data_IF_155912969577
#
_entry.id   IF_155912969577
#
_cell.length_a   1.000
_cell.length_b   1.000
_cell.length_c   1.000
_cell.angle_alpha   90.00
_cell.angle_beta   90.00
_cell.angle_gamma   90.00
#
_symmetry.space_group_name_H-M   'P 1'
#
loop_
_entity.id
_entity.type
_entity.pdbx_description
1 polymer ?
#
# COMPACT_ATOMS: atom_id res chain seq x y z
N UNK A 1 -3.24 -27.87 -12.01
CA UNK A 1 -2.46 -27.04 -12.17
C UNK A 1 -0.71 -27.63 -11.53
N UNK A 2 0.28 -27.12 -12.71
CA UNK A 2 1.69 -28.02 -12.26
C UNK A 2 2.35 -27.44 -11.93
N UNK A 3 2.82 -28.28 -10.73
CA UNK A 3 3.89 -27.92 -9.86
C UNK A 3 5.03 -27.06 -10.32
N UNK A 4 5.17 -26.93 -11.83
CA UNK A 4 6.33 -26.01 -12.07
C UNK A 4 5.72 -24.47 -12.38
N UNK A 5 4.64 -24.44 -13.09
CA UNK A 5 3.96 -22.72 -12.82
C UNK A 5 4.21 -21.93 -11.85
N UNK A 6 4.07 -22.62 -10.11
CA UNK A 6 4.37 -21.88 -8.99
C UNK A 6 5.59 -21.81 -8.68
N UNK A 7 6.60 -22.38 -8.85
CA UNK A 7 8.10 -22.53 -8.84
C UNK A 7 8.36 -21.35 -10.15
N UNK A 8 7.80 -21.17 -11.34
CA UNK A 8 8.48 -20.03 -11.83
C UNK A 8 7.87 -18.75 -11.17
N UNK A 9 6.40 -18.48 -11.22
CA UNK A 9 6.20 -17.34 -10.40
C UNK A 9 6.81 -16.42 -9.24
N UNK A 10 7.40 -18.21 -8.14
CA UNK A 10 7.99 -17.54 -7.40
C UNK A 10 9.56 -16.92 -7.52
N UNK A 11 10.13 -17.19 -8.14
CA UNK A 11 11.54 -16.96 -8.99
C UNK A 11 11.01 -15.70 -10.17
N UNK A 12 10.85 -15.41 -10.82
CA UNK A 12 9.92 -14.17 -11.08
C UNK A 12 9.58 -13.06 -10.14
N UNK A 13 9.11 -13.10 -9.29
CA UNK A 13 8.91 -12.25 -8.32
C UNK A 13 10.06 -11.96 -7.30
N UNK A 14 10.81 -13.00 -7.40
CA UNK A 14 11.97 -12.48 -6.32
C UNK A 14 13.34 -12.23 -7.02
N UNK A 15 13.04 -12.38 -8.51
CA UNK A 15 13.31 -11.48 -9.21
C UNK A 15 13.34 -10.27 -9.51
N UNK A 16 12.45 -9.77 -9.72
CA UNK A 16 11.68 -8.35 -10.18
C UNK A 16 11.93 -7.95 -8.65
N UNK A 17 11.72 -8.29 -7.67
CA UNK A 17 12.18 -8.06 -5.74
C UNK A 17 13.40 -7.45 -5.75
N UNK A 18 14.37 -8.18 -5.77
CA UNK A 18 15.94 -7.88 -6.15
C UNK A 18 15.94 -6.85 -7.16
N UNK A 19 15.22 -6.59 -8.17
CA UNK A 19 15.48 -5.85 -9.10
C UNK A 19 14.65 -4.34 -8.70
N UNK A 20 13.72 -3.95 -7.87
CA UNK A 20 12.95 -3.16 -7.51
C UNK A 20 13.91 -2.88 -6.52
N UNK A 21 14.78 -3.14 -5.51
CA UNK A 21 15.24 -2.78 -4.31
C UNK A 21 16.68 -2.21 -5.04
N UNK A 22 16.96 -2.84 -5.69
CA UNK A 22 18.67 -2.42 -6.63
C UNK A 22 18.46 -1.83 -8.19
N UNK A 23 17.21 -1.69 -8.77
CA UNK A 23 17.10 -0.33 -9.88
C UNK A 23 17.59 0.59 -9.65
N UNK A 24 18.38 2.08 -9.75
CA UNK A 24 18.26 2.71 -10.12
C UNK A 24 17.42 3.47 -10.92
N UNK A 25 16.02 4.26 -10.20
CA UNK A 25 14.63 4.95 -10.03
C UNK A 25 14.65 5.48 -11.86
N UNK A 26 14.61 4.56 -12.97
CA UNK A 26 14.12 4.73 -14.30
C UNK A 26 12.08 4.90 -14.56
N UNK A 27 11.95 6.02 -13.81
CA UNK A 27 10.20 5.84 -14.19
C UNK A 27 10.42 5.76 -15.65
N UNK A 28 9.36 5.95 -16.34
CA UNK A 28 9.11 5.30 -17.76
C UNK A 28 8.44 6.47 -18.17
N UNK A 29 8.01 7.32 -17.95
CA UNK A 29 7.11 8.51 -18.15
C UNK A 29 7.95 9.48 -17.44
N UNK A 30 8.28 10.78 -17.65
CA UNK A 30 8.80 12.09 -16.59
C UNK A 30 7.82 12.75 -17.26
N UNK A 31 7.66 13.15 -15.84
CA UNK A 31 6.10 14.33 -15.73
C UNK A 31 6.34 15.97 -16.23
N UNK A 32 7.22 16.37 -16.83
CA UNK A 32 7.39 17.28 -16.99
C UNK A 32 6.79 17.45 -18.48
N UNK A 33 5.56 18.56 -17.96
CA UNK A 33 5.10 19.31 -19.04
C UNK A 33 4.37 20.55 -18.38
N UNK A 34 4.77 21.98 -18.12
CA UNK A 34 4.31 23.04 -17.39
C UNK A 34 2.46 23.05 -17.37
N UNK A 35 2.10 22.27 -16.44
CA UNK A 35 0.57 22.28 -16.29
C UNK A 35 0.41 22.83 -15.01
N UNK A 36 -0.05 24.32 -14.81
CA UNK A 36 -0.74 25.01 -14.21
C UNK A 36 -0.99 24.57 -12.77
N UNK A 37 -0.95 24.27 -11.70
CA UNK A 37 -1.89 24.34 -10.70
C UNK A 37 -1.60 22.64 -9.95
N UNK A 38 -1.07 21.46 -10.40
CA UNK A 38 -0.86 20.21 -9.92
C UNK A 38 0.23 20.45 -8.85
N UNK A 39 -0.08 20.13 -7.75
CA UNK A 39 0.99 19.37 -6.70
C UNK A 39 1.45 18.47 -6.54
N UNK A 40 2.81 18.57 -6.70
CA UNK A 40 3.46 17.17 -6.67
C UNK A 40 4.71 17.19 -5.87
N UNK A 41 4.96 15.72 -5.36
CA UNK A 41 6.06 15.85 -4.79
C UNK A 41 6.73 14.02 -4.33
N UNK A 42 7.89 14.20 -3.51
CA UNK A 42 8.11 12.74 -3.32
C UNK A 42 7.69 12.62 -1.48
N UNK A 43 7.69 11.21 -1.31
CA UNK A 43 7.19 10.34 -0.63
C UNK A 43 8.29 9.37 -0.14
N UNK A 44 8.85 9.70 1.44
CA UNK A 44 10.42 9.06 1.63
C UNK A 44 9.97 7.95 2.22
N UNK A 45 9.88 6.67 1.64
CA UNK A 45 9.56 4.92 1.98
C UNK A 45 10.60 4.58 2.24
N UNK A 46 10.42 3.78 3.67
CA UNK A 46 11.15 3.50 4.40
C UNK A 46 11.30 1.79 3.78
N UNK A 47 10.23 1.32 3.78
CA UNK A 47 9.80 -0.07 2.53
C UNK A 47 10.86 0.21 1.43
N UNK A 48 10.72 0.81 0.60
CA UNK A 48 11.81 0.83 -0.53
C UNK A 48 13.17 1.62 -0.64
N UNK A 49 13.54 2.06 0.59
CA UNK A 49 15.26 2.99 0.79
C UNK A 49 15.04 3.76 -0.27
N UNK A 50 13.82 4.82 -0.94
CA UNK A 50 14.06 5.79 -1.32
C UNK A 50 12.92 6.58 -1.55
N UNK A 51 13.32 7.68 -2.11
CA UNK A 51 12.29 8.71 -2.63
C UNK A 51 11.13 8.17 -3.34
N UNK A 52 9.92 7.78 -3.45
CA UNK A 52 8.66 7.83 -4.26
C UNK A 52 8.15 9.36 -4.94
N UNK A 53 7.91 9.50 -5.99
CA UNK A 53 7.23 10.48 -6.46
C UNK A 53 5.63 9.89 -7.06
N UNK A 54 4.82 11.22 -6.45
CA UNK A 54 3.54 11.39 -6.34
C UNK A 54 2.91 12.66 -7.13
N UNK A 55 1.74 12.44 -7.72
CA UNK A 55 1.68 13.67 -8.98
C UNK A 55 0.03 14.38 -8.44
N UNK A 56 -0.29 13.67 -7.44
CA UNK A 56 -1.46 14.39 -6.76
C UNK A 56 -1.25 13.96 -5.15
N UNK A 57 -2.09 14.82 -4.46
CA UNK A 57 -2.35 14.67 -3.13
C UNK A 57 -3.16 12.85 -2.84
N UNK A 58 -3.83 12.32 -3.71
CA UNK A 58 -4.23 10.76 -3.58
C UNK A 58 -3.14 10.41 -3.74
N UNK A 59 -2.28 10.24 -4.40
CA UNK A 59 -0.99 9.24 -4.91
C UNK A 59 -0.14 9.80 -3.54
N UNK A 60 -0.31 10.89 -3.26
CA UNK A 60 0.50 10.92 -1.76
C UNK A 60 -0.49 9.95 -0.62
N UNK A 61 -1.48 10.23 -0.37
CA UNK A 61 -2.65 9.39 0.42
C UNK A 61 -2.13 7.59 0.39
N UNK A 62 -2.17 7.52 -0.79
CA UNK A 62 -1.86 6.22 -0.90
C UNK A 62 -0.20 5.63 -0.90
N UNK A 63 0.18 6.63 -0.91
CA UNK A 63 1.72 5.98 -0.44
C UNK A 63 1.68 5.51 0.76
N UNK A 64 0.99 6.33 1.90
CA UNK A 64 1.36 6.82 3.21
C UNK A 64 0.13 4.57 4.14
N UNK A 65 -0.57 4.31 2.88
CA UNK A 65 -1.09 3.05 3.00
C UNK A 65 -0.54 2.01 2.39
N UNK A 66 0.02 1.88 1.21
CA UNK A 66 1.33 1.25 1.23
C UNK A 66 2.65 1.13 1.89
N UNK A 67 3.14 2.28 2.24
CA UNK A 67 4.24 2.10 3.22
C UNK A 67 3.65 0.97 4.58
N UNK A 68 2.58 1.31 5.06
CA UNK A 68 2.32 0.79 6.46
C UNK A 68 1.49 -0.34 6.26
N UNK A 69 1.39 -0.85 4.64
CA UNK A 69 0.44 -2.38 4.70
C UNK A 69 1.66 -3.53 4.91
N UNK A 70 1.62 -4.37 6.04
CA UNK A 70 1.83 -5.66 5.99
C UNK A 70 2.07 -6.34 4.50
N UNK A 71 1.11 -6.61 4.40
CA UNK A 71 0.22 -7.21 2.70
C UNK A 71 1.36 -6.54 1.63
N UNK A 72 1.72 -5.36 1.23
CA UNK A 72 2.69 -4.75 0.35
C UNK A 72 3.83 -4.95 0.82
N UNK A 73 4.74 -5.97 0.08
CA UNK A 73 6.07 -5.70 0.11
C UNK A 73 6.97 -4.60 -0.13
N UNK A 74 6.47 -4.66 -2.30
CA UNK A 74 7.17 -3.34 -2.50
C UNK A 74 6.16 -3.04 -3.05
N UNK A 75 6.71 -1.82 -3.50
CA UNK A 75 5.62 -0.65 -4.41
C UNK A 75 6.58 0.49 -5.31
N UNK A 76 5.97 1.22 -6.63
CA UNK A 76 6.87 1.48 -7.08
C UNK A 76 5.86 2.43 -7.69
N UNK A 77 5.98 3.73 -8.19
CA UNK A 77 5.40 4.89 -8.92
C UNK A 77 5.95 4.70 -10.68
N UNK A 78 4.22 4.79 -11.25
CA UNK A 78 4.64 4.84 -13.15
C UNK A 78 5.70 3.70 -13.34
N UNK A 79 4.63 2.05 -13.15
CA UNK A 79 5.81 0.91 -13.26
C UNK A 79 6.20 0.94 -14.81
N UNK A 80 4.72 0.59 -15.56
CA UNK A 80 5.26 0.36 -16.77
C UNK A 80 4.20 0.72 -17.73
N UNK A 81 4.52 0.88 -19.18
CA UNK A 81 3.39 1.58 -20.25
C UNK A 81 3.23 0.53 -21.04
N UNK A 82 1.68 0.38 -20.62
CA UNK A 82 0.73 -0.43 -21.54
C UNK A 82 0.50 -0.08 -22.89
N UNK A 83 -0.31 -0.38 -23.80
CA UNK A 83 -0.82 -0.65 -24.94
C UNK A 83 -2.01 -1.15 -24.99
N UNK A 84 -3.20 -0.50 -24.45
CA UNK A 84 -4.81 -1.08 -24.89
C UNK A 84 -5.29 -0.78 -25.81
N UNK A 85 -5.76 -1.91 -26.30
CA UNK A 85 -6.54 -1.55 -27.85
C UNK A 85 -8.37 -1.14 -27.28
N UNK A 86 -8.73 -0.24 -27.63
CA UNK A 86 -9.94 0.55 -26.94
C UNK A 86 -10.15 0.89 -28.05
N UNK A 87 -11.94 0.93 -28.44
CA UNK A 87 -12.44 1.42 -29.88
C UNK A 87 -11.84 1.14 -30.70
N UNK A 88 -11.34 0.65 -31.50
CA UNK A 88 -10.19 0.77 -32.72
C UNK A 88 -9.32 1.52 -33.04
N UNK A 89 -8.83 1.84 -31.50
CA UNK A 89 -7.49 2.62 -31.38
C UNK A 89 -6.45 2.35 -30.34
N UNK A 90 -5.21 2.26 -30.53
CA UNK A 90 -4.41 1.83 -29.08
C UNK A 90 -4.12 2.76 -28.52
N UNK A 91 -4.33 3.08 -27.24
CA UNK A 91 -4.43 3.88 -25.99
C UNK A 91 -2.93 3.69 -25.53
N UNK A 92 -2.19 4.53 -25.53
CA UNK A 92 -1.13 4.01 -24.27
C UNK A 92 -1.84 4.49 -22.39
N UNK A 93 -1.21 3.65 -22.17
CA UNK A 93 -1.52 3.53 -20.63
C UNK A 93 -0.51 3.23 -19.35
N UNK A 94 -0.34 3.86 -18.57
CA UNK A 94 -0.02 3.65 -17.10
C UNK A 94 0.01 4.10 -16.38
N UNK A 95 -0.27 2.43 -15.35
CA UNK A 95 -0.94 2.74 -13.80
C UNK A 95 -0.49 3.44 -12.83
N UNK A 96 -0.93 3.79 -12.16
CA UNK A 96 0.20 5.29 -11.32
C UNK A 96 1.18 4.37 -10.61
N UNK A 97 0.57 3.28 -9.89
CA UNK A 97 1.85 2.22 -8.83
C UNK A 97 1.40 0.82 -9.06
N UNK A 98 2.38 0.26 -8.81
CA UNK A 98 2.63 -1.11 -8.90
C UNK A 98 2.87 -1.47 -7.37
N UNK A 99 2.03 -2.71 -7.17
CA UNK A 99 2.34 -3.47 -5.62
C UNK A 99 2.70 -4.67 -5.69
N UNK A 100 3.87 -5.02 -5.06
CA UNK A 100 3.60 -6.98 -4.64
C UNK A 100 3.81 -6.76 -3.44
N UNK A 101 2.77 -7.71 -3.05
CA UNK A 101 2.19 -8.24 -2.16
C UNK A 101 3.37 -9.16 -1.80
N UNK A 102 3.35 -9.71 0.11
CA UNK A 102 4.26 -10.55 0.47
C UNK A 102 3.68 -11.98 -0.16
N UNK A 103 2.75 -12.81 -0.42
CA UNK A 103 1.98 -13.38 -1.59
C UNK A 103 2.81 -13.89 -2.57
N UNK A 104 3.59 -12.24 -3.04
CA UNK A 104 4.08 -12.46 -4.52
C UNK A 104 3.24 -12.32 -6.02
N UNK A 105 1.84 -11.92 -5.32
CA UNK A 105 1.25 -10.86 -6.61
C UNK A 105 1.46 -9.83 -6.65
N UNK A 106 1.44 -9.54 -7.89
CA UNK A 106 1.56 -8.02 -8.80
C UNK A 106 -0.07 -7.44 -8.86
N UNK A 107 0.04 -6.46 -8.31
CA UNK A 107 -1.27 -5.32 -8.42
C UNK A 107 -0.83 -3.99 -9.23
N UNK A 108 -1.44 -4.07 -9.99
CA UNK A 108 -1.26 -2.60 -10.85
C UNK A 108 -2.90 -1.29 -10.20
N UNK A 109 -2.05 -0.35 -9.61
CA UNK A 109 -3.08 0.12 -8.76
C UNK A 109 -3.26 1.66 -9.90
N UNK A 110 -4.71 2.00 -9.93
CA UNK A 110 -4.74 3.34 -10.63
C UNK A 110 -5.40 4.44 -9.75
N UNK A 111 -5.20 5.21 -9.51
CA UNK A 111 -5.53 6.17 -8.29
C UNK A 111 -6.31 7.49 -8.96
N UNK A 112 -8.08 7.40 -8.50
CA UNK A 112 -8.33 8.70 -9.69
C UNK A 112 -9.75 9.17 -8.82
N UNK A 113 -10.07 10.40 -8.44
CA UNK A 113 -11.46 10.52 -8.09
C UNK A 113 -13.19 9.87 -8.49
N UNK A 114 -13.41 9.18 -7.22
CA UNK A 114 -14.41 8.50 -7.31
C UNK A 114 -15.43 9.18 -8.32
N UNK A 115 -16.28 10.43 -8.73
CA UNK A 115 -16.44 11.38 -9.96
C UNK A 115 -16.18 11.09 -11.20
N UNK A 116 -14.89 10.55 -11.05
CA UNK A 116 -14.60 10.24 -12.30
C UNK A 116 -14.82 8.76 -13.12
N UNK A 117 -15.12 8.28 -12.01
CA UNK A 117 -15.71 6.65 -12.80
C UNK A 117 -17.13 6.64 -12.79
N UNK A 118 -17.71 7.92 -13.18
CA UNK A 118 -19.34 7.91 -13.75
C UNK A 118 -19.10 8.10 -15.37
N UNK A 119 -17.76 8.66 -15.90
CA UNK A 119 -17.88 8.80 -17.10
C UNK A 119 -17.62 7.33 -17.57
N UNK A 120 -18.91 7.07 -18.66
CA UNK A 120 -19.00 5.24 -18.97
C UNK A 120 -17.77 4.78 -19.72
N UNK A 121 -16.78 6.23 -20.63
CA UNK A 121 -15.95 5.57 -21.78
C UNK A 121 -14.83 5.51 -20.75
N UNK A 122 -14.48 6.47 -19.80
CA UNK A 122 -13.69 6.09 -19.13
C UNK A 122 -13.32 4.75 -18.34
N UNK A 123 -14.86 4.43 -18.05
CA UNK A 123 -14.88 3.00 -17.00
C UNK A 123 -14.73 2.10 -17.85
N UNK A 124 -15.29 2.27 -19.37
CA UNK A 124 -14.97 0.92 -20.68
C UNK A 124 -13.53 0.76 -20.46
N UNK A 125 -12.92 1.74 -20.89
CA UNK A 125 -11.19 1.72 -21.21
C UNK A 125 -10.55 1.02 -19.58
N UNK A 126 -11.18 1.37 -18.38
CA UNK A 126 -10.48 0.52 -17.45
C UNK A 126 -11.17 -1.06 -17.60
N UNK A 127 -11.79 -1.30 -17.68
CA UNK A 127 -12.54 -2.94 -18.25
C UNK A 127 -11.46 -3.42 -18.96
N UNK A 128 -11.23 -2.62 -19.84
CA UNK A 128 -10.05 -3.03 -21.05
C UNK A 128 -8.60 -3.09 -20.84
N UNK A 129 -8.37 -2.44 -19.95
CA UNK A 129 -6.96 -2.23 -19.34
C UNK A 129 -6.75 -3.41 -18.19
N UNK A 130 -8.14 -3.37 -17.51
CA UNK A 130 -8.03 -4.46 -16.90
C UNK A 130 -8.41 -6.26 -17.16
N UNK A 131 -8.83 -6.22 -18.33
CA UNK A 131 -8.37 -7.32 -18.90
C UNK A 131 -6.97 -7.65 -19.54
N UNK A 132 -6.55 -6.59 -20.19
CA UNK A 132 -5.07 -6.75 -20.48
C UNK A 132 -4.19 -7.38 -19.59
N UNK A 133 -3.96 -6.52 -18.46
CA UNK A 133 -3.40 -6.98 -16.82
C UNK A 133 -3.87 -8.00 -16.69
N UNK A 134 -5.12 -8.72 -16.52
CA UNK A 134 -5.31 -9.96 -16.13
C UNK A 134 -5.27 -10.85 -16.87
N UNK A 135 -5.16 -10.99 -17.85
CA UNK A 135 -4.80 -11.93 -18.76
C UNK A 135 -3.18 -12.17 -18.86
N UNK A 136 -2.32 -11.31 -18.48
CA UNK A 136 -1.44 -11.35 -17.88
C UNK A 136 -0.25 -12.14 -16.58
N UNK A 137 -1.45 -12.48 -15.61
CA UNK A 137 -1.53 -12.78 -14.26
C UNK A 137 -1.49 -11.65 -13.32
N UNK A 138 -1.88 -10.71 -13.58
CA UNK A 138 -2.04 -9.51 -12.98
C UNK A 138 -3.10 -8.83 -11.93
N UNK A 139 -3.78 -8.39 -10.70
CA UNK A 139 -4.53 -7.74 -10.63
C UNK A 139 -4.76 -6.49 -10.79
N UNK A 140 -5.99 -5.40 -11.65
CA UNK A 140 -5.87 -4.31 -11.33
C UNK A 140 -7.31 -3.61 -10.49
N UNK A 141 -6.43 -2.61 -9.72
CA UNK A 141 -7.15 -1.96 -8.69
C UNK A 141 -7.61 -0.73 -9.03
N UNK A 142 -8.85 -0.09 -9.12
CA UNK A 142 -9.01 1.51 -8.51
C UNK A 142 -8.62 1.75 -7.24
N UNK A 143 -8.34 3.13 -7.00
CA UNK A 143 -8.65 3.17 -5.84
C UNK A 143 -8.79 4.59 -5.38
N UNK A 144 -9.98 5.21 -4.98
CA UNK A 144 -10.39 6.69 -5.01
C UNK A 144 -10.42 7.07 -3.76
N UNK A 145 -10.88 8.76 -4.01
CA UNK A 145 -10.69 9.41 -2.65
C UNK A 145 -11.45 9.33 -1.51
N UNK A 146 -12.79 8.04 -1.75
CA UNK A 146 -13.50 7.60 -1.41
C UNK A 146 -12.83 6.41 0.09
N UNK A 147 -11.74 5.70 -0.40
CA UNK A 147 -11.12 5.26 0.51
C UNK A 147 -9.66 5.37 0.64
N UNK A 148 -9.14 6.53 0.22
CA UNK A 148 -8.44 7.40 0.58
C UNK A 148 -8.68 8.48 1.90
N UNK A 149 -9.43 9.09 1.64
CA UNK A 149 -9.98 10.61 2.60
C UNK A 149 -10.53 9.85 4.22
N UNK A 150 -9.43 9.40 4.56
CA UNK A 150 -10.17 9.03 5.92
C UNK A 150 -8.79 10.43 7.07
N UNK A 151 -9.13 11.41 7.48
CA UNK A 151 -8.59 12.39 8.16
C UNK A 151 -7.70 11.85 9.21
N UNK A 152 -8.50 10.47 10.27
CA UNK A 152 -7.92 10.64 11.40
C UNK A 152 -6.72 9.58 10.84
N UNK A 153 -7.33 8.43 10.24
CA UNK A 153 -6.11 7.65 9.49
C UNK A 153 -5.14 8.53 8.95
N UNK A 154 -5.11 9.62 8.27
CA UNK A 154 -3.89 10.02 7.82
C UNK A 154 -3.26 10.69 8.49
N UNK A 155 -3.43 11.42 9.81
CA UNK A 155 -3.20 11.73 10.90
C UNK A 155 -2.36 11.00 11.65
N UNK A 156 -3.00 9.48 11.68
CA UNK A 156 -2.00 8.47 12.67
C UNK A 156 -1.04 7.99 11.62
N UNK A 157 -1.11 7.78 10.74
CA UNK A 157 -0.07 7.48 9.73
C UNK A 157 0.81 8.39 9.55
N UNK A 158 0.76 9.66 9.21
CA UNK A 158 1.65 10.74 9.16
C UNK A 158 2.59 10.83 10.85
N UNK A 159 1.47 10.75 11.82
CA UNK A 159 2.59 10.81 13.25
C UNK A 159 3.31 9.46 13.14
N UNK A 160 2.70 8.05 13.09
CA UNK A 160 4.15 7.30 13.09
C UNK A 160 5.19 7.04 11.91
N UNK A 161 4.98 7.73 10.82
CA UNK A 161 5.91 7.78 10.38
C UNK A 161 7.21 8.39 11.12
N UNK A 162 7.12 8.77 11.57
CA UNK A 162 8.41 9.55 12.64
C UNK A 162 9.27 8.62 13.48
N UNK A 163 8.23 7.47 13.67
CA UNK A 163 8.88 6.14 14.17
C UNK A 163 9.10 4.86 13.51
N UNK A 164 9.08 5.06 11.82
CA UNK A 164 9.40 3.86 11.35
C UNK A 164 11.32 3.19 11.41
N UNK A 165 11.79 4.36 11.46
CA UNK A 165 13.38 3.99 11.26
C UNK A 165 14.09 4.14 12.80
N UNK A 166 13.02 3.56 13.52
CA UNK A 166 13.90 4.12 14.66
C UNK A 166 14.42 2.61 15.57
N UNK A 167 15.65 1.92 15.89
CA UNK A 167 15.65 0.95 16.29
C UNK A 167 15.17 0.27 17.48
N UNK A 168 14.76 -0.84 17.22
CA UNK A 168 13.89 -1.79 18.40
C UNK A 168 14.72 -3.33 17.82
N UNK A 169 14.83 -3.39 19.59
CA UNK A 169 15.83 -5.18 19.81
C UNK A 169 15.04 -5.73 20.00
N UNK A 170 15.42 -7.23 19.12
CA UNK A 170 14.73 -8.63 19.06
C UNK A 170 13.96 -8.55 20.28
N UNK A 171 14.80 -8.36 21.49
CA UNK A 171 14.28 -8.87 23.22
C UNK A 171 13.38 -7.87 23.33
N UNK A 172 12.84 -6.66 23.03
CA UNK A 172 12.19 -6.29 23.27
C UNK A 172 10.88 -6.03 22.46
N UNK A 173 11.08 -6.64 21.12
CA UNK A 173 9.76 -6.77 20.60
C UNK A 173 9.08 -8.60 21.04
N UNK A 174 10.32 -9.27 21.00
CA UNK A 174 9.47 -10.15 21.83
C UNK A 174 9.07 -10.35 22.94
N UNK A 175 9.56 -9.62 23.83
CA UNK A 175 9.07 -9.43 25.69
C UNK A 175 7.82 -8.75 25.35
N UNK A 176 7.44 -7.47 24.64
CA UNK A 176 6.68 -6.87 24.54
C UNK A 176 5.33 -7.83 23.78
N UNK A 177 5.70 -8.37 23.03
CA UNK A 177 4.56 -9.31 22.13
C UNK A 177 3.91 -10.74 23.16
N UNK A 178 5.17 -10.81 24.31
CA UNK A 178 4.59 -12.43 25.15
C UNK A 178 4.01 -11.51 26.27
N UNK A 179 4.20 -10.26 26.72
CA UNK A 179 3.74 -9.25 27.75
C UNK A 179 2.45 -9.36 27.15
N UNK A 180 2.34 -8.82 25.95
CA UNK A 180 1.10 -8.24 25.38
C UNK A 180 -0.09 -9.43 25.65
N UNK A 181 0.20 -10.70 25.19
CA UNK A 181 -0.13 -12.20 25.17
C UNK A 181 -1.48 -12.69 26.25
N UNK A 182 -0.37 -11.47 27.15
CA UNK A 182 -0.76 -12.50 28.84
C UNK A 182 -2.03 -11.06 29.33
N UNK A 183 -2.58 -10.37 28.40
CA UNK A 183 -3.38 -9.15 28.83
C UNK A 183 -5.29 -9.37 28.69
N UNK A 184 -5.94 -9.40 28.78
CA UNK A 184 -7.68 -9.40 28.29
C UNK A 184 -7.41 -7.80 27.47
N UNK A 185 -7.40 -6.41 27.81
CA UNK A 185 -6.52 -5.14 27.59
C UNK A 185 -5.49 -4.57 27.54
N UNK A 186 -4.91 -3.72 26.79
CA UNK A 186 -4.24 -3.01 27.12
C UNK A 186 -4.14 -2.01 26.23
N UNK A 187 -3.94 -0.58 26.91
CA UNK A 187 -4.03 0.65 25.87
C UNK A 187 -2.48 1.78 25.90
N UNK A 188 -2.46 2.20 24.96
CA UNK A 188 -0.98 2.80 24.77
C UNK A 188 -0.18 3.28 25.91
N UNK A 189 -0.83 3.90 26.83
CA UNK A 189 -0.11 3.83 27.76
C UNK A 189 0.31 3.57 28.86
N UNK A 190 -0.25 2.43 29.02
CA UNK A 190 0.04 0.49 29.97
C UNK A 190 1.16 0.19 28.80
N UNK A 191 1.02 0.37 27.64
CA UNK A 191 2.11 -0.02 26.20
C UNK A 191 3.81 1.11 26.96
N UNK A 192 3.17 2.26 26.96
CA UNK A 192 4.24 3.02 26.89
C UNK A 192 5.09 2.74 28.40
N UNK A 193 4.54 2.41 29.41
CA UNK A 193 4.68 2.39 30.90
C UNK A 193 5.49 1.27 30.47
N UNK A 194 4.84 -0.37 30.14
CA UNK A 194 6.20 -1.28 29.86
C UNK A 194 6.84 -0.51 29.55
N UNK A 195 7.31 -0.49 28.11
CA UNK A 195 7.93 -0.03 27.11
C UNK A 195 9.21 0.33 27.86
N UNK A 196 8.68 1.39 28.72
CA UNK A 196 9.43 2.66 29.27
C UNK A 196 9.75 3.89 28.45
N UNK A 197 8.75 3.59 27.51
CA UNK A 197 8.85 5.22 26.54
C UNK A 197 7.45 5.35 25.34
N UNK A 198 7.10 6.23 25.68
CA UNK A 198 6.09 6.41 24.44
C UNK A 198 7.09 6.23 23.48
N UNK A 199 7.90 6.68 22.57
CA UNK A 199 8.90 6.42 21.52
C UNK A 199 9.30 4.82 20.90
N UNK A 200 9.09 3.73 22.23
CA UNK A 200 9.50 2.77 21.98
C UNK A 200 7.67 2.14 21.66
N UNK A 201 6.95 2.57 22.42
CA UNK A 201 5.34 2.06 21.89
C UNK A 201 5.18 2.65 20.52
N UNK A 202 5.35 3.47 19.99
CA UNK A 202 4.85 4.05 18.74
C UNK A 202 6.13 3.60 17.62
N UNK A 203 7.19 3.31 18.15
CA UNK A 203 8.17 2.36 17.01
C UNK A 203 7.47 0.70 17.06
N UNK A 204 6.95 0.68 17.91
CA UNK A 204 6.62 -1.02 17.85
C UNK A 204 5.39 -1.08 16.98
N UNK A 205 4.04 0.37 16.90
CA UNK A 205 3.36 0.15 15.86
C UNK A 205 3.68 0.65 14.98
N UNK A 206 4.51 1.41 14.53
CA UNK A 206 4.95 2.16 13.67
C UNK A 206 5.25 0.96 12.33
N UNK A 207 6.44 -0.15 12.86
CA UNK A 207 7.17 -0.86 12.40
C UNK A 207 6.16 -1.89 12.08
N UNK A 208 4.59 -2.18 13.06
CA UNK A 208 3.46 -3.38 12.84
C UNK A 208 3.72 -4.36 14.09
N UNK A 209 5.03 -4.23 14.88
CA UNK A 209 5.01 -5.52 15.75
C UNK A 209 3.84 -5.31 16.70
N UNK A 210 2.93 -4.27 16.49
CA UNK A 210 1.47 -4.48 17.11
C UNK A 210 0.77 -3.25 16.75
N UNK A 211 -0.73 -3.80 16.55
CA UNK A 211 -1.46 -3.38 16.40
C UNK A 211 -2.41 -2.20 16.91
N UNK A 212 -3.35 -1.57 16.02
CA UNK A 212 -4.97 -0.54 16.60
C UNK A 212 -5.61 -0.35 15.83
N UNK A 213 -6.83 -0.14 16.24
CA UNK A 213 -7.62 0.74 15.37
C UNK A 213 -7.22 2.24 14.39
N UNK A 214 -6.70 2.23 13.39
CA UNK A 214 -6.14 3.07 12.60
C UNK A 214 -7.25 4.16 12.07
N UNK A 215 -8.72 3.59 12.31
CA UNK A 215 -9.75 4.40 11.86
C UNK A 215 -10.06 5.68 13.01
N UNK A 216 -9.54 4.59 14.61
CA UNK A 216 -9.61 5.98 15.25
C UNK A 216 -8.55 6.70 15.61
N UNK A 217 -8.53 8.14 16.49
CA UNK A 217 -7.24 8.86 16.96
C UNK A 217 -6.99 8.15 17.86
N UNK A 218 -5.20 8.14 17.68
CA UNK A 218 -4.81 7.51 18.51
C UNK A 218 -3.58 8.37 19.55
N UNK A 219 -4.60 7.91 20.96
CA UNK A 219 -4.55 8.71 22.36
C UNK A 219 -4.06 7.43 23.27
N UNK A 220 -3.80 7.89 24.45
CA UNK A 220 -3.21 6.82 25.29
C UNK A 220 -4.54 5.98 26.05
N UNK A 221 -5.89 5.86 25.72
CA UNK A 221 -6.56 5.07 25.95
C UNK A 221 -6.76 3.89 24.59
N UNK A 222 -6.11 4.04 23.66
CA UNK A 222 -6.56 3.75 22.30
C UNK A 222 -5.68 1.88 22.98
N UNK A 223 -6.53 1.15 22.49
CA UNK A 223 -6.40 -0.44 22.60
C UNK A 223 -5.68 -0.51 21.72
N UNK A 224 -4.53 -1.60 22.01
CA UNK A 224 -3.20 -2.37 21.08
C UNK A 224 -3.82 -3.43 21.84
N UNK A 225 -3.39 -4.53 20.23
CA UNK A 225 -3.51 -5.57 20.52
C UNK A 225 -2.43 -6.54 19.27
N UNK A 226 -2.02 -7.63 19.49
CA UNK A 226 -1.24 -8.33 18.58
C UNK A 226 -2.22 -8.39 17.01
N UNK A 227 -2.20 -8.67 16.04
CA UNK A 227 -2.71 -8.58 14.94
C UNK A 227 -2.23 -10.02 14.58
N UNK A 228 -3.37 -10.90 15.13
CA UNK A 228 -2.88 -12.66 14.56
C UNK A 228 -2.92 -12.11 12.64
N UNK A 229 -2.46 -13.27 12.27
CA UNK A 229 -1.66 -13.80 10.61
C UNK A 229 -2.90 -13.63 10.20
N UNK A 230 -4.09 -13.13 10.30
CA UNK A 230 -5.57 -13.42 9.04
C UNK A 230 -4.89 -12.38 7.68
N UNK A 231 -5.47 -13.47 6.92
CA UNK A 231 -5.34 -12.73 5.59
C UNK A 231 -6.17 -11.28 5.40
N UNK A 232 -6.10 -10.91 6.51
CA UNK A 232 -7.16 -9.44 6.70
C UNK A 232 -6.48 -8.46 6.83
N UNK A 233 -4.58 -8.26 5.82
CA UNK A 233 -3.99 -7.17 6.02
C UNK A 233 -4.58 -6.52 5.35
N UNK A 234 -5.83 -5.92 4.57
CA UNK A 234 -6.07 -5.28 3.78
C UNK A 234 -6.47 -3.51 4.62
N UNK A 235 -5.28 -3.24 4.48
CA UNK A 235 -5.10 -1.61 4.97
C UNK A 235 -5.69 -1.11 3.69
N UNK A 236 -6.60 -1.60 2.97
CA UNK A 236 -7.10 -0.53 1.55
C UNK A 236 -8.26 -1.34 0.86
N UNK A 237 -9.46 -0.89 1.11
CA UNK A 237 -10.63 -1.46 -0.17
C UNK A 237 -9.99 -0.42 -1.13
N UNK A 238 -10.89 -1.50 -2.50
CA UNK A 238 -10.68 -0.63 -3.82
C UNK A 238 -11.49 -1.33 -4.48
N UNK A 239 -11.30 -1.00 -6.09
CA UNK A 239 -12.38 -1.50 -6.92
C UNK A 239 -11.85 -2.22 -8.17
N UNK A 240 -12.59 -3.10 -8.09
CA UNK A 240 -12.02 -4.29 -9.20
C UNK A 240 -12.82 -3.98 -10.31
N UNK A 241 -12.62 -4.70 -11.56
CA UNK A 241 -13.74 -4.95 -12.72
C UNK A 241 -14.86 -6.20 -12.25
N UNK A 242 -15.56 -6.11 -12.81
CA UNK A 242 -15.92 -5.34 -14.14
C UNK A 242 -16.29 -3.89 -13.32
N UNK A 243 -16.96 -4.13 -12.19
CA UNK A 243 -17.77 -2.60 -11.94
C UNK A 243 -17.29 -1.86 -11.33
N UNK A 244 -16.29 -1.77 -11.20
CA UNK A 244 -15.26 -0.72 -9.69
C UNK A 244 -16.11 -0.55 -8.67
N UNK A 245 -17.32 -1.62 -8.09
CA UNK A 245 -17.54 -1.16 -6.83
C UNK A 245 -17.00 -1.04 -5.74
N UNK A 246 -16.73 -0.97 -4.43
CA UNK A 246 -15.99 -0.81 -3.46
C UNK A 246 -15.83 -2.33 -2.72
N UNK A 247 -14.38 -3.10 -2.77
CA UNK A 247 -14.24 -4.45 -2.09
C UNK A 247 -13.07 -4.77 -0.92
N UNK A 248 -13.35 -5.21 -0.43
CA UNK A 248 -12.00 -5.34 0.91
C UNK A 248 -11.39 -6.51 0.06
N UNK A 249 -9.99 -5.85 -0.50
CA UNK A 249 -9.14 -6.49 -1.34
C UNK A 249 -8.64 -7.92 -0.37
N UNK A 250 -8.96 -9.21 -0.96
CA UNK A 250 -8.41 -10.18 -0.17
C UNK A 250 -7.38 -10.45 -1.24
N UNK A 251 -5.97 -10.70 -0.47
CA UNK A 251 -4.94 -11.50 -1.09
C UNK A 251 -4.82 -13.03 -1.11
N UNK A 252 -4.73 -14.31 -2.36
CA UNK A 252 -4.92 -15.13 -2.63
C UNK A 252 -4.04 -16.22 -1.50
#
# INVERSE_FOLDING_TARGET
MSLKNAAELNSTAQRINSSLKNTSSTRVREPITRSRGKVRGQFPSTKMGRLIAWESQLERRACYLFEFCKAVEAFREQPIRLYIPFNEVIKRYTPDFELILQTGEIWYIEIKPANKLLDLSLLAFYQAASKELVNKGYTFVIITDQELNHPIRERNLVRLRHYQDSSLSRELINQTTYWLSQKADCNLAELAHYTGSYQQAYSLLAQGHLSFNLEQPLTEHTLIYIKENTNENSLFTGRTSPDFRPRTLHHR
#
